data_IF_967656372803
#
_entry.id   IF_967656372803
#
_cell.length_a   1.000
_cell.length_b   1.000
_cell.length_c   1.000
_cell.angle_alpha   90.00
_cell.angle_beta   90.00
_cell.angle_gamma   90.00
#
_symmetry.space_group_name_H-M   'P 1'
#
loop_
_entity.id
_entity.type
_entity.pdbx_description
1 polymer ?
#
# COMPACT_ATOMS: atom_id res chain seq x y z
N UNK A 1 20.35 -4.67 -2.00
CA UNK A 1 21.30 -4.13 -0.49
C UNK A 1 20.86 -5.62 1.02
N UNK A 2 22.09 -6.02 0.51
CA UNK A 2 22.19 -7.51 1.36
C UNK A 2 22.77 -7.55 3.04
N UNK A 3 22.59 -8.03 3.89
CA UNK A 3 22.99 -8.37 5.39
C UNK A 3 22.61 -9.80 5.02
N UNK A 4 23.72 -10.73 5.32
CA UNK A 4 23.86 -11.73 6.18
C UNK A 4 24.35 -11.60 7.72
N UNK A 5 23.78 -12.21 8.96
CA UNK A 5 24.44 -12.43 9.77
C UNK A 5 23.86 -13.81 10.18
N UNK A 6 25.41 -14.95 10.55
CA UNK A 6 24.82 -15.95 11.50
C UNK A 6 24.74 -16.50 12.89
N UNK A 7 24.75 -17.45 12.92
CA UNK A 7 23.38 -18.18 13.53
C UNK A 7 24.00 -17.93 15.29
N UNK A 8 23.00 -18.05 15.66
CA UNK A 8 22.64 -18.18 17.48
C UNK A 8 21.55 -19.17 17.26
N UNK A 9 21.82 -20.32 18.06
CA UNK A 9 20.74 -21.79 18.13
C UNK A 9 19.47 -21.02 19.33
N UNK A 10 18.16 -21.64 19.03
CA UNK A 10 17.37 -21.33 19.86
C UNK A 10 16.36 -22.43 20.03
N UNK A 11 16.51 -22.95 21.55
CA UNK A 11 16.04 -23.51 22.22
C UNK A 11 14.45 -22.96 22.40
N UNK A 12 13.77 -23.50 22.34
CA UNK A 12 12.16 -23.63 22.64
C UNK A 12 11.82 -23.29 23.99
N UNK A 13 11.12 -22.51 24.03
CA UNK A 13 10.45 -22.14 25.40
C UNK A 13 8.62 -22.28 25.20
N UNK A 14 8.47 -23.22 26.10
CA UNK A 14 6.53 -23.51 26.08
C UNK A 14 6.08 -22.54 26.20
N UNK A 15 4.92 -22.65 25.11
CA UNK A 15 3.73 -21.25 25.51
C UNK A 15 2.83 -21.90 26.64
N UNK A 16 2.98 -21.57 27.71
CA UNK A 16 1.63 -21.58 28.56
C UNK A 16 1.64 -20.48 29.85
N UNK A 17 2.24 -19.43 29.62
CA UNK A 17 1.58 -18.68 30.74
C UNK A 17 0.64 -17.40 30.34
N UNK A 18 -0.74 -17.31 30.13
CA UNK A 18 -0.62 -15.84 30.14
C UNK A 18 -2.36 -16.23 30.73
N UNK A 19 -2.88 -15.59 31.97
CA UNK A 19 -3.89 -15.47 33.02
C UNK A 19 -5.45 -15.20 32.60
N UNK A 20 -6.50 -16.02 32.69
CA UNK A 20 -7.65 -15.87 32.48
C UNK A 20 -8.43 -14.83 32.83
N UNK A 21 -8.99 -14.28 31.59
CA UNK A 21 -9.91 -13.13 32.05
C UNK A 21 -11.24 -13.68 32.44
N UNK A 22 -11.81 -12.99 33.17
CA UNK A 22 -13.39 -13.59 33.50
C UNK A 22 -14.38 -13.64 32.50
N UNK A 23 -15.28 -14.29 31.66
CA UNK A 23 -16.15 -13.86 30.73
C UNK A 23 -17.39 -13.86 31.79
N UNK A 24 -18.41 -12.98 31.93
CA UNK A 24 -19.44 -13.21 32.46
C UNK A 24 -20.69 -14.42 31.74
N UNK A 25 -21.10 -14.94 33.10
CA UNK A 25 -22.11 -15.63 33.03
C UNK A 25 -23.22 -15.68 32.42
N UNK A 26 -23.74 -15.74 31.56
CA UNK A 26 -25.07 -16.69 30.92
C UNK A 26 -25.21 -16.73 29.42
N UNK A 27 -24.21 -17.85 29.21
CA UNK A 27 -24.50 -18.80 27.82
C UNK A 27 -25.40 -20.25 28.33
N UNK A 28 -26.64 -20.20 27.64
CA UNK A 28 -27.67 -21.30 27.54
C UNK A 28 -26.87 -22.68 27.98
N UNK A 29 -27.78 -23.70 28.39
CA UNK A 29 -27.01 -25.08 28.67
C UNK A 29 -27.04 -25.80 27.28
N UNK A 30 -27.59 -25.37 26.32
CA UNK A 30 -27.71 -25.82 25.00
C UNK A 30 -26.44 -25.42 24.13
N UNK A 31 -25.66 -24.70 24.36
CA UNK A 31 -24.68 -23.88 23.19
C UNK A 31 -23.22 -24.79 22.99
N UNK A 32 -23.63 -25.80 22.02
CA UNK A 32 -22.49 -26.01 21.60
C UNK A 32 -21.34 -24.72 20.85
N UNK A 33 -20.05 -24.84 21.85
CA UNK A 33 -18.97 -23.87 21.59
C UNK A 33 -18.06 -24.25 20.32
N UNK A 34 -18.12 -24.11 19.11
CA UNK A 34 -17.90 -24.15 17.76
C UNK A 34 -16.39 -23.63 18.05
N UNK A 35 -15.12 -23.95 18.66
CA UNK A 35 -13.78 -23.21 18.34
C UNK A 35 -13.76 -23.71 16.97
N UNK A 36 -13.75 -22.86 16.08
CA UNK A 36 -12.73 -22.60 14.47
C UNK A 36 -11.28 -23.09 15.12
N UNK A 37 -11.07 -24.19 14.96
CA UNK A 37 -9.42 -24.34 14.64
C UNK A 37 -9.41 -24.47 13.43
N UNK A 38 -8.63 -22.95 13.23
CA UNK A 38 -8.18 -22.55 11.89
C UNK A 38 -6.92 -23.44 11.98
N UNK A 39 -6.95 -25.02 11.33
CA UNK A 39 -5.91 -25.56 10.60
C UNK A 39 -5.00 -25.00 10.29
N UNK A 40 -3.35 -24.39 10.18
CA UNK A 40 -2.71 -24.39 9.36
C UNK A 40 -2.35 -25.99 9.09
N UNK A 41 -3.46 -26.84 8.24
CA UNK A 41 -2.77 -27.83 7.38
C UNK A 41 -1.34 -27.49 6.30
N UNK A 42 -0.48 -28.28 6.37
CA UNK A 42 0.24 -28.35 5.33
C UNK A 42 0.09 -27.77 4.03
N UNK A 43 0.58 -27.09 3.00
CA UNK A 43 0.07 -26.84 1.38
C UNK A 43 0.02 -28.12 1.27
N UNK A 44 -0.59 -28.54 0.53
CA UNK A 44 -0.61 -29.79 -0.51
C UNK A 44 0.22 -28.83 -1.66
N UNK A 45 1.33 -29.41 -2.06
CA UNK A 45 1.68 -28.77 -3.63
C UNK A 45 0.30 -29.18 -4.68
N UNK A 46 0.00 -28.50 -5.73
CA UNK A 46 -1.02 -28.29 -6.23
C UNK A 46 0.04 -28.77 -7.46
N UNK A 47 0.05 -30.05 -7.70
CA UNK A 47 0.64 -30.80 -8.95
C UNK A 47 0.56 -30.44 -10.50
N UNK A 48 1.09 -29.11 -10.75
CA UNK A 48 0.41 -28.19 -12.00
C UNK A 48 1.47 -28.48 -13.16
N UNK A 49 1.36 -29.13 -13.99
CA UNK A 49 2.28 -29.39 -15.14
C UNK A 49 2.26 -27.39 -16.17
N UNK A 50 3.28 -26.98 -15.08
CA UNK A 50 3.36 -25.69 -16.03
C UNK A 50 3.93 -25.16 -17.83
N UNK A 51 4.44 -26.09 -18.16
CA UNK A 51 5.26 -26.80 -19.21
C UNK A 51 4.24 -26.75 -20.44
N UNK A 52 2.82 -27.17 -19.77
CA UNK A 52 1.84 -27.55 -20.74
C UNK A 52 0.65 -26.35 -20.89
N UNK A 53 0.97 -25.44 -20.45
CA UNK A 53 -0.19 -24.07 -19.96
C UNK A 53 1.00 -22.89 -20.56
N UNK A 54 2.01 -22.86 -20.30
CA UNK A 54 3.20 -21.34 -20.95
C UNK A 54 4.23 -22.01 -21.87
N UNK A 55 4.07 -21.27 -22.65
CA UNK A 55 5.40 -21.01 -23.80
C UNK A 55 6.50 -21.21 -23.15
N UNK A 56 7.51 -21.16 -23.71
CA UNK A 56 9.20 -21.14 -23.33
C UNK A 56 9.76 -19.81 -22.66
N UNK A 57 8.88 -19.19 -22.87
CA UNK A 57 8.95 -17.78 -22.29
C UNK A 57 9.28 -17.26 -21.17
N UNK A 58 7.18 -17.72 -20.70
CA UNK A 58 6.39 -17.39 -20.06
C UNK A 58 6.62 -18.84 -19.35
N UNK A 59 7.19 -19.58 -19.25
CA UNK A 59 7.55 -20.78 -18.25
C UNK A 59 8.81 -20.52 -17.62
N UNK A 60 9.93 -19.51 -18.46
CA UNK A 60 11.40 -19.06 -17.84
C UNK A 60 10.79 -18.45 -16.96
N UNK A 61 10.02 -17.39 -17.14
CA UNK A 61 9.41 -16.39 -16.43
C UNK A 61 8.70 -16.91 -15.23
N UNK A 62 8.33 -17.70 -15.17
CA UNK A 62 7.39 -17.91 -13.76
C UNK A 62 8.14 -18.74 -13.07
N UNK A 63 9.48 -20.27 -13.58
CA UNK A 63 10.55 -20.76 -12.61
C UNK A 63 11.36 -20.16 -12.40
N UNK A 64 11.44 -18.79 -12.43
CA UNK A 64 12.20 -18.03 -11.47
C UNK A 64 11.62 -17.22 -10.19
N UNK A 65 12.02 -18.22 -9.30
CA UNK A 65 11.54 -17.95 -7.38
C UNK A 65 12.02 -16.87 -6.75
N UNK A 66 13.50 -17.04 -6.94
CA UNK A 66 14.15 -16.52 -5.96
C UNK A 66 14.82 -14.82 -6.45
N UNK A 67 14.90 -13.79 -5.99
CA UNK A 67 16.23 -13.02 -6.39
C UNK A 67 15.13 -11.85 -7.21
N UNK A 68 15.36 -10.76 -7.37
CA UNK A 68 14.94 -9.76 -8.48
C UNK A 68 14.77 -10.42 -10.21
N UNK A 69 13.31 -10.53 -10.79
CA UNK A 69 13.16 -10.64 -12.07
C UNK A 69 12.65 -9.22 -12.83
N UNK A 70 13.10 -9.52 -14.60
CA UNK A 70 12.31 -8.29 -14.96
C UNK A 70 11.88 -9.04 -16.09
N UNK A 71 10.71 -9.03 -16.32
CA UNK A 71 9.77 -9.41 -17.55
C UNK A 71 9.18 -8.44 -17.78
N UNK A 72 10.06 -8.21 -19.38
CA UNK A 72 9.80 -7.06 -20.81
C UNK A 72 8.84 -7.80 -22.03
N UNK A 73 7.65 -7.34 -21.99
CA UNK A 73 6.93 -8.07 -22.88
C UNK A 73 5.60 -6.83 -23.31
N UNK A 74 5.68 -7.05 -24.74
CA UNK A 74 4.91 -6.44 -25.44
C UNK A 74 3.28 -6.45 -25.22
N UNK A 75 2.72 -5.88 -25.81
CA UNK A 75 0.88 -5.88 -26.06
C UNK A 75 0.85 -7.64 -26.33
N UNK A 76 -0.49 -8.10 -25.98
CA UNK A 76 -1.26 -9.85 -26.09
C UNK A 76 -0.10 -10.56 -25.66
N UNK A 77 0.93 -10.27 -25.19
CA UNK A 77 2.18 -11.50 -24.89
C UNK A 77 1.79 -12.29 -23.87
N UNK A 78 0.29 -11.90 -22.78
CA UNK A 78 0.23 -12.48 -22.13
C UNK A 78 1.26 -12.22 -20.25
N UNK A 79 1.40 -10.96 -20.50
CA UNK A 79 1.75 -10.80 -18.69
C UNK A 79 1.24 -10.74 -17.79
N UNK A 80 -0.44 -10.88 -17.95
CA UNK A 80 -1.00 -11.04 -16.74
C UNK A 80 -1.30 -12.93 -16.70
N UNK A 81 -1.04 -13.39 -17.37
CA UNK A 81 -0.32 -14.95 -17.45
C UNK A 81 0.36 -14.98 -16.90
N UNK A 82 1.56 -14.70 -17.13
CA UNK A 82 2.80 -14.92 -16.21
C UNK A 82 2.85 -15.12 -14.76
N UNK A 83 2.25 -13.22 -14.55
CA UNK A 83 2.15 -12.84 -13.31
C UNK A 83 1.44 -13.78 -12.73
N UNK A 84 0.03 -14.34 -12.68
CA UNK A 84 -1.17 -15.43 -12.45
C UNK A 84 -0.11 -17.19 -12.46
N UNK A 85 0.59 -17.34 -12.89
CA UNK A 85 1.20 -18.50 -12.91
C UNK A 85 2.54 -18.15 -12.03
N UNK A 86 3.67 -17.29 -12.25
CA UNK A 86 4.15 -17.14 -11.03
C UNK A 86 3.52 -17.23 -9.46
N UNK A 87 2.74 -16.67 -9.26
CA UNK A 87 1.72 -16.64 -7.71
C UNK A 87 1.78 -18.23 -7.48
N UNK A 88 0.77 -18.65 -8.73
CA UNK A 88 0.91 -20.24 -8.37
C UNK A 88 2.03 -21.11 -8.09
N UNK A 89 3.07 -20.71 -8.94
CA UNK A 89 4.29 -21.22 -8.67
C UNK A 89 5.24 -21.63 -7.32
N UNK A 90 4.77 -19.95 -6.75
CA UNK A 90 5.33 -19.88 -5.65
C UNK A 90 4.89 -20.33 -4.70
N UNK A 91 3.46 -20.63 -4.58
CA UNK A 91 2.91 -21.24 -3.68
C UNK A 91 2.79 -22.77 -3.91
N UNK A 92 3.29 -23.40 -4.91
CA UNK A 92 3.57 -25.00 -5.04
C UNK A 92 4.87 -25.08 -4.70
N UNK A 93 6.15 -24.49 -4.62
CA UNK A 93 7.20 -24.16 -4.18
C UNK A 93 7.31 -24.19 -2.71
N UNK A 94 6.15 -23.83 -2.05
CA UNK A 94 6.28 -24.17 -0.25
C UNK A 94 5.93 -22.47 0.18
N UNK A 95 6.22 -21.29 -0.59
CA UNK A 95 5.93 -20.02 0.02
C UNK A 95 4.47 -19.44 0.38
N UNK A 96 4.30 -19.36 2.00
CA UNK A 96 3.22 -18.85 2.38
C UNK A 96 2.45 -18.11 0.99
N UNK A 97 1.12 -18.10 0.90
CA UNK A 97 0.32 -17.05 0.39
C UNK A 97 0.25 -15.46 1.04
N UNK A 98 0.42 -16.21 2.22
CA UNK A 98 0.34 -14.33 3.36
C UNK A 98 1.45 -13.97 2.76
N UNK A 99 2.63 -14.50 2.66
CA UNK A 99 4.09 -12.93 2.23
C UNK A 99 3.87 -12.84 0.52
N UNK A 100 3.31 -13.12 -0.31
CA UNK A 100 2.98 -12.51 -1.68
C UNK A 100 1.59 -11.33 -1.41
N UNK A 101 2.84 -10.38 -2.70
CA UNK A 101 1.97 -8.81 -2.56
C UNK A 101 2.03 -9.09 -4.12
N UNK A 102 0.83 -8.73 -4.53
CA UNK A 102 0.58 -8.41 -5.90
C UNK A 102 0.10 -6.76 -5.84
N UNK A 103 0.76 -5.93 -7.01
CA UNK A 103 0.38 -4.56 -6.93
C UNK A 103 -0.15 -4.43 -8.43
N UNK A 104 -0.76 -3.33 -8.51
CA UNK A 104 -1.02 -3.21 -10.32
C UNK A 104 -1.93 -1.53 -9.75
N UNK A 105 -2.02 -0.92 -11.23
CA UNK A 105 -2.14 0.59 -11.22
C UNK A 105 -3.70 0.78 -10.82
N UNK A 106 -4.61 -0.59 -11.68
CA UNK A 106 -6.22 -0.71 -11.44
C UNK A 106 -7.21 -1.30 -10.83
N UNK A 107 -8.28 -0.88 -10.55
CA UNK A 107 -8.54 -1.63 -9.32
C UNK A 107 -9.31 -2.81 -9.89
N UNK A 108 -9.53 -2.49 -11.33
CA UNK A 108 -10.22 -4.02 -12.77
C UNK A 108 -8.93 -4.70 -12.77
N UNK A 109 -7.51 -4.34 -12.69
CA UNK A 109 -6.66 -5.03 -13.41
C UNK A 109 -6.68 -5.62 -11.88
N UNK A 110 -6.69 -5.33 -10.76
CA UNK A 110 -6.12 -5.99 -9.32
C UNK A 110 -7.42 -6.73 -9.17
N UNK A 111 -8.47 -6.96 -9.59
CA UNK A 111 -9.34 -8.11 -9.35
C UNK A 111 -9.15 -9.03 -10.59
N UNK A 112 -9.19 -8.67 -11.67
CA UNK A 112 -9.05 -9.59 -12.55
C UNK A 112 -7.83 -10.41 -12.17
N UNK A 113 -6.57 -9.88 -11.75
CA UNK A 113 -5.71 -10.66 -11.48
C UNK A 113 -5.98 -11.71 -10.43
N UNK A 114 -5.85 -11.00 -9.07
CA UNK A 114 -6.49 -11.65 -7.56
C UNK A 114 -7.97 -13.13 -8.42
N UNK A 115 -8.67 -12.70 -9.21
CA UNK A 115 -9.70 -13.60 -9.54
C UNK A 115 -9.07 -15.04 -10.29
N UNK A 116 -8.39 -14.30 -11.36
CA UNK A 116 -7.97 -15.40 -12.19
C UNK A 116 -6.56 -16.64 -11.20
N UNK A 117 -6.13 -15.90 -10.51
CA UNK A 117 -5.41 -16.17 -9.14
C UNK A 117 -5.85 -17.47 -8.14
N UNK A 118 -6.89 -17.06 -7.74
CA UNK A 118 -8.31 -17.80 -7.23
C UNK A 118 -8.62 -18.92 -8.18
N UNK A 119 -9.26 -18.58 -9.88
CA UNK A 119 -9.52 -19.55 -10.18
C UNK A 119 -8.58 -21.24 -10.10
N UNK A 120 -7.16 -20.19 -10.31
CA UNK A 120 -5.78 -21.00 -10.50
C UNK A 120 -5.42 -22.23 -9.43
N UNK A 121 -5.41 -21.49 -8.04
CA UNK A 121 -5.33 -21.92 -6.89
C UNK A 121 -6.25 -22.47 -5.89
N UNK A 122 -7.17 -21.91 -6.18
CA UNK A 122 -8.08 -21.76 -4.95
C UNK A 122 -8.57 -21.36 -3.55
N UNK A 123 -8.93 -21.50 -2.46
CA UNK A 123 -9.21 -21.25 -1.30
C UNK A 123 -7.84 -20.39 -0.78
N UNK A 124 -6.54 -20.73 -1.17
CA UNK A 124 -5.28 -19.77 -0.73
C UNK A 124 -5.21 -19.18 -1.78
N UNK A 125 -5.85 -18.37 -2.45
CA UNK A 125 -5.82 -17.19 -2.55
C UNK A 125 -5.94 -15.70 -2.26
N UNK A 126 -7.28 -16.35 -0.90
CA UNK A 126 -7.63 -15.20 -0.37
C UNK A 126 -6.60 -14.38 0.85
N UNK A 127 -5.38 -15.53 0.48
CA UNK A 127 -4.52 -15.04 1.91
C UNK A 127 -3.54 -14.34 0.86
N UNK A 128 -3.40 -14.29 -0.49
CA UNK A 128 -2.65 -13.45 -1.09
C UNK A 128 -3.17 -11.82 -0.82
N UNK A 129 -1.79 -11.33 -0.14
CA UNK A 129 -2.22 -9.43 -0.49
C UNK A 129 -2.19 -9.21 -1.82
N UNK A 130 -3.34 -8.49 -2.33
CA UNK A 130 -2.91 -8.27 -3.80
C UNK A 130 -4.09 -6.55 -3.81
N UNK A 131 -4.30 -5.75 -4.62
CA UNK A 131 -4.31 -4.62 -4.75
C UNK A 131 -4.00 -3.11 -5.68
N UNK A 132 -4.32 -2.25 -5.68
CA UNK A 132 -3.77 -1.00 -5.98
C UNK A 132 -2.49 -0.34 -5.34
N UNK A 133 -1.54 0.16 -5.74
CA UNK A 133 -0.72 0.75 -4.72
C UNK A 133 -1.39 1.91 -3.24
N UNK A 134 -2.24 2.56 -4.02
CA UNK A 134 -3.02 3.00 -2.77
C UNK A 134 -4.41 2.13 -1.96
N UNK A 135 -4.40 1.36 -2.23
CA UNK A 135 -5.76 0.07 -1.73
C UNK A 135 -4.56 -0.49 -0.50
N UNK A 136 -3.66 -1.09 -1.31
CA UNK A 136 -2.70 -1.65 -0.27
C UNK A 136 -2.08 -0.67 0.60
N UNK A 137 -1.98 0.23 0.42
CA UNK A 137 -1.29 1.53 1.26
C UNK A 137 -2.31 1.74 2.17
N UNK A 138 -3.65 2.34 2.18
CA UNK A 138 -4.94 2.36 3.08
C UNK A 138 -4.77 1.24 4.18
N UNK A 139 -4.25 0.01 3.36
CA UNK A 139 -4.50 -1.53 4.37
C UNK A 139 -3.69 -1.28 5.72
N UNK A 140 -2.77 -1.09 4.57
CA UNK A 140 -1.48 -0.70 5.58
C UNK A 140 -1.38 0.31 6.47
N UNK A 141 -1.47 1.24 6.34
CA UNK A 141 -1.39 2.64 7.18
C UNK A 141 -2.81 2.77 7.91
N UNK A 142 -3.88 1.90 7.79
CA UNK A 142 -4.67 1.62 8.64
C UNK A 142 -4.36 1.01 9.80
N UNK A 143 -3.93 -0.18 9.37
CA UNK A 143 -3.21 -1.45 10.38
C UNK A 143 -1.70 -0.74 11.41
N UNK A 144 -0.97 -0.37 10.99
CA UNK A 144 0.18 -0.15 11.58
C UNK A 144 0.80 1.61 10.93
N UNK A 145 -0.01 2.53 10.79
CA UNK A 145 -0.01 4.06 10.90
C UNK A 145 0.10 4.72 12.04
N UNK A 146 -0.07 4.49 13.12
CA UNK A 146 -0.12 4.69 14.71
C UNK A 146 1.30 5.09 15.07
N UNK A 147 2.33 4.28 14.54
CA UNK A 147 4.13 4.10 14.78
C UNK A 147 4.25 5.55 13.82
N UNK A 148 3.75 6.22 12.82
CA UNK A 148 3.71 7.43 12.93
C UNK A 148 2.52 8.26 13.16
N UNK A 149 2.01 8.40 13.96
CA UNK A 149 0.74 9.41 14.32
C UNK A 149 0.13 9.53 13.40
N UNK A 150 -0.50 8.76 12.33
CA UNK A 150 -1.61 8.65 12.01
C UNK A 150 -2.28 7.15 12.79
N UNK A 151 -3.85 7.73 13.20
CA UNK A 151 -4.68 6.89 13.14
C UNK A 151 -5.93 6.02 11.84
N UNK A 152 -5.66 4.86 12.82
CA UNK A 152 -6.26 3.85 11.46
C UNK A 152 -7.82 4.74 11.05
N UNK A 153 -8.66 5.71 12.00
CA UNK A 153 -10.16 6.42 11.59
C UNK A 153 -9.43 7.27 10.63
N UNK A 154 -8.76 7.56 10.02
CA UNK A 154 -8.63 8.70 8.99
C UNK A 154 -9.38 8.94 7.45
N UNK A 155 -9.47 10.11 7.88
CA UNK A 155 -10.39 10.28 6.41
C UNK A 155 -9.83 10.54 5.16
N UNK A 156 -9.71 9.37 3.81
CA UNK A 156 -9.49 10.11 2.76
C UNK A 156 -9.79 11.08 2.23
N UNK A 157 -9.45 12.18 1.25
CA UNK A 157 -9.74 13.21 0.81
C UNK A 157 -9.76 12.73 -0.58
N UNK A 158 -10.51 12.97 -1.15
CA UNK A 158 -10.81 13.46 -2.39
C UNK A 158 -10.36 14.30 -3.44
N UNK A 159 -10.19 14.37 -4.51
CA UNK A 159 -9.29 15.20 -5.59
C UNK A 159 -10.27 16.88 -5.47
N UNK A 160 -11.91 17.00 -5.34
CA UNK A 160 -12.65 17.43 -5.06
C UNK A 160 -11.79 18.66 -3.44
N UNK A 161 -12.58 17.72 -2.44
CA UNK A 161 -12.16 17.80 -1.06
C UNK A 161 -10.35 18.38 -0.75
N UNK A 162 -9.47 17.96 -1.56
CA UNK A 162 -8.52 18.62 -1.26
C UNK A 162 -7.97 19.84 -1.74
N UNK A 163 -8.80 20.24 -3.26
CA UNK A 163 -8.72 21.53 -3.64
C UNK A 163 -9.38 22.62 -2.73
N UNK A 164 -10.53 22.26 -2.10
CA UNK A 164 -11.56 23.01 -1.16
C UNK A 164 -10.71 23.11 0.09
N UNK A 165 -9.90 22.29 1.03
CA UNK A 165 -8.85 22.06 1.89
C UNK A 165 -7.78 23.71 1.30
N UNK A 166 -7.29 23.19 0.64
CA UNK A 166 -6.15 24.16 0.43
C UNK A 166 -7.14 25.37 -0.27
N UNK A 167 -7.89 25.46 -0.62
CA UNK A 167 -8.48 27.06 -0.69
C UNK A 167 -9.07 27.50 0.67
N UNK A 168 -9.41 26.59 1.35
CA UNK A 168 -9.65 26.79 2.96
C UNK A 168 -8.53 27.84 3.84
N UNK A 169 -7.73 26.40 3.54
CA UNK A 169 -6.13 27.01 4.38
C UNK A 169 -5.48 28.50 3.56
N UNK A 170 -5.67 28.84 2.28
CA UNK A 170 -5.39 29.83 1.33
C UNK A 170 -6.06 31.11 2.26
N UNK A 171 -6.88 31.21 2.24
CA UNK A 171 -8.28 32.18 2.62
C UNK A 171 -7.86 32.35 4.03
N UNK A 172 -7.75 31.54 4.93
CA UNK A 172 -7.71 31.66 6.43
C UNK A 172 -5.79 32.06 6.11
N UNK A 173 -4.86 32.43 5.55
CA UNK A 173 -3.95 32.79 5.27
C UNK A 173 -3.62 34.15 5.21
N UNK A 174 -4.71 34.65 4.45
CA UNK A 174 -4.91 36.20 3.53
C UNK A 174 -4.45 36.04 2.33
N UNK A 175 -4.58 34.91 1.74
CA UNK A 175 -3.62 34.83 0.52
C UNK A 175 -5.00 35.19 -0.57
N UNK A 176 -6.38 35.19 -0.09
CA UNK A 176 -7.15 35.56 -1.57
C UNK A 176 -7.29 37.02 -1.29
N UNK A 177 -6.67 37.66 -1.18
CA UNK A 177 -7.18 39.29 -0.86
C UNK A 177 -6.05 40.26 -1.32
N UNK A 178 -5.01 39.61 -1.95
CA UNK A 178 -3.67 39.93 -2.33
C UNK A 178 -3.93 40.88 -3.33
N UNK A 179 -3.57 41.88 -3.91
CA UNK A 179 -3.72 43.56 -4.73
C UNK A 179 -2.77 42.22 -6.08
N UNK A 180 -2.38 41.46 -5.93
CA UNK A 180 -1.72 40.60 -7.00
C UNK A 180 -2.70 39.28 -7.24
N UNK A 181 -2.33 39.04 -8.44
CA UNK A 181 -3.58 37.27 -8.87
C UNK A 181 -2.45 36.43 -8.37
N UNK A 182 -2.83 35.90 -7.20
CA UNK A 182 -2.67 34.57 -6.35
C UNK A 182 -2.78 33.12 -6.98
N UNK A 183 -2.22 32.15 -7.07
CA UNK A 183 -2.84 31.03 -8.00
C UNK A 183 -4.21 30.56 -7.34
N UNK A 184 -4.63 29.91 -8.19
CA UNK A 184 -6.04 29.17 -8.12
C UNK A 184 -5.90 28.04 -7.07
N UNK A 185 -7.00 27.87 -6.26
CA UNK A 185 -6.89 26.46 -5.55
C UNK A 185 -6.63 25.26 -6.01
N UNK A 186 -7.25 24.46 -7.41
CA UNK A 186 -6.42 23.93 -8.50
C UNK A 186 -4.88 24.03 -8.48
N UNK A 187 -4.46 24.94 -9.28
CA UNK A 187 -3.55 25.27 -9.32
C UNK A 187 -2.32 24.68 -8.51
N UNK A 188 -2.63 25.45 -6.73
CA UNK A 188 -1.96 24.92 -6.12
C UNK A 188 -1.87 23.73 -5.72
N UNK A 189 -2.97 22.62 -5.59
CA UNK A 189 -2.88 21.40 -5.46
C UNK A 189 -2.55 20.64 -6.46
N UNK A 190 -2.63 21.25 -7.60
CA UNK A 190 -1.80 20.66 -8.39
C UNK A 190 -0.17 20.37 -8.59
N UNK A 191 0.14 21.55 -7.81
CA UNK A 191 1.73 22.13 -7.34
C UNK A 191 1.79 21.11 -6.27
N UNK A 192 1.54 21.14 -5.18
CA UNK A 192 1.43 20.59 -4.02
C UNK A 192 1.85 18.52 -4.54
N UNK A 193 0.39 18.19 -5.25
CA UNK A 193 0.66 16.75 -5.82
C UNK A 193 1.52 16.55 -6.31
N UNK A 194 1.95 16.90 -7.64
CA UNK A 194 3.43 17.48 -8.24
C UNK A 194 4.58 16.81 -7.63
N UNK A 195 5.02 17.72 -6.68
CA UNK A 195 5.94 17.72 -5.09
C UNK A 195 5.85 16.12 -4.76
N UNK A 196 4.83 15.86 -4.32
CA UNK A 196 4.46 14.74 -3.74
C UNK A 196 4.84 13.38 -4.37
N UNK A 197 4.34 13.65 -5.41
CA UNK A 197 4.54 12.49 -6.33
C UNK A 197 6.10 12.61 -7.19
N UNK A 198 6.56 13.40 -7.22
CA UNK A 198 8.41 13.61 -7.75
C UNK A 198 8.96 13.49 -6.92
N UNK A 199 8.57 13.69 -5.55
CA UNK A 199 9.85 13.84 -4.08
C UNK A 199 11.04 15.18 -4.27
N UNK A 200 10.18 15.77 -5.21
CA UNK A 200 10.96 17.52 -5.63
C UNK A 200 10.41 18.34 -4.68
N UNK A 201 11.55 19.01 -4.34
CA UNK A 201 11.12 20.18 -3.51
C UNK A 201 10.20 21.37 -3.98
N UNK A 202 9.08 22.32 -3.42
CA UNK A 202 7.99 23.12 -3.92
C UNK A 202 9.05 23.61 -4.65
N UNK A 203 10.06 24.52 -4.20
CA UNK A 203 11.06 25.16 -5.15
C UNK A 203 11.26 24.86 -7.13
N UNK A 204 11.53 23.86 -6.47
CA UNK A 204 12.22 23.04 -7.99
C UNK A 204 11.21 22.91 -8.80
N UNK A 205 9.79 22.70 -8.27
CA UNK A 205 8.88 22.34 -9.27
C UNK A 205 8.40 23.73 -9.32
N UNK A 206 8.10 24.23 -8.60
CA UNK A 206 7.56 26.03 -9.13
C UNK A 206 8.54 27.03 -10.22
N UNK A 207 9.77 26.38 -9.91
CA UNK A 207 10.22 27.31 -11.06
C UNK A 207 11.09 26.12 -12.32
N UNK A 208 10.71 25.48 -12.27
CA UNK A 208 10.62 24.60 -13.60
C UNK A 208 9.44 24.59 -14.32
N UNK A 209 7.89 24.45 -13.64
CA UNK A 209 6.69 24.28 -14.39
C UNK A 209 6.18 25.16 -14.05
N UNK A 210 5.83 25.80 -12.99
CA UNK A 210 5.45 27.18 -12.43
C UNK A 210 5.82 28.57 -11.95
N UNK A 211 7.06 28.96 -13.36
CA UNK A 211 7.53 29.72 -12.94
C UNK A 211 7.17 31.67 -13.00
N UNK A 212 5.90 31.19 -13.25
CA UNK A 212 5.16 32.53 -13.48
C UNK A 212 4.40 33.01 -11.94
N UNK A 213 5.00 32.30 -11.17
CA UNK A 213 4.32 32.03 -9.15
C UNK A 213 5.57 32.70 -8.89
N UNK A 214 6.79 32.26 -9.76
CA UNK A 214 7.96 32.66 -8.56
C UNK A 214 7.83 33.08 -7.38
N UNK A 215 7.13 34.77 -8.17
CA UNK A 215 7.30 35.69 -6.94
C UNK A 215 6.56 35.02 -5.14
N UNK A 216 5.92 34.22 -5.67
CA UNK A 216 5.19 33.88 -4.57
C UNK A 216 6.21 32.41 -4.04
N UNK A 217 6.82 31.93 -3.72
CA UNK A 217 7.18 31.22 -3.13
C UNK A 217 7.26 30.94 -1.93
N UNK A 218 7.47 32.14 -0.79
CA UNK A 218 7.27 32.14 0.31
C UNK A 218 6.21 32.09 0.57
N UNK A 219 4.99 33.00 0.29
CA UNK A 219 3.54 32.52 0.34
C UNK A 219 3.12 30.81 0.09
N UNK A 220 3.91 30.63 -0.43
CA UNK A 220 3.09 28.92 -1.52
C UNK A 220 3.49 28.13 -0.54
N UNK A 221 4.91 28.03 0.41
CA UNK A 221 5.46 27.57 0.99
C UNK A 221 4.99 27.52 2.32
N UNK A 222 4.83 28.77 3.10
CA UNK A 222 3.70 28.49 4.06
C UNK A 222 2.63 28.04 4.07
N UNK A 223 2.14 28.10 2.87
CA UNK A 223 0.78 27.49 2.68
C UNK A 223 0.70 26.02 2.53
N UNK A 224 1.06 25.53 1.85
CA UNK A 224 2.04 23.83 2.07
C UNK A 224 1.80 23.70 3.34
N UNK A 225 2.87 24.33 4.10
CA UNK A 225 3.06 23.88 6.01
C UNK A 225 2.04 23.85 6.08
N UNK A 226 0.82 24.48 6.11
CA UNK A 226 -0.44 24.83 7.19
C UNK A 226 -1.18 23.95 6.61
N UNK A 227 -1.48 23.58 4.67
CA UNK A 227 -2.15 22.46 4.25
C UNK A 227 -1.79 21.23 4.94
N UNK A 228 -0.32 20.75 5.31
CA UNK A 228 -0.12 19.29 6.00
C UNK A 228 -0.21 19.53 7.26
N UNK A 229 -0.32 20.93 8.05
CA UNK A 229 -0.45 20.27 9.54
C UNK A 229 -2.33 20.57 9.55
N UNK A 230 -2.71 21.10 8.95
CA UNK A 230 -4.66 20.88 8.63
C UNK A 230 -4.61 19.40 8.33
N UNK A 231 -4.18 18.84 7.88
CA UNK A 231 -4.26 16.99 7.49
C UNK A 231 -3.78 16.54 8.80
N UNK A 232 -2.69 17.30 8.77
CA UNK A 232 -2.11 15.82 10.07
C UNK A 232 -3.54 16.12 11.54
N UNK A 233 -3.11 17.24 12.08
CA UNK A 233 -4.22 18.20 12.85
C UNK A 233 -5.60 17.14 13.12
N UNK A 234 -6.46 17.13 11.52
CA UNK A 234 -7.71 16.67 11.51
C UNK A 234 -7.38 15.29 11.19
N UNK A 235 -6.72 14.39 10.74
CA UNK A 235 -6.47 12.88 10.33
C UNK A 235 -6.83 12.88 8.96
N UNK A 236 -6.49 13.59 8.63
CA UNK A 236 -6.85 13.70 6.79
C UNK A 236 -5.66 13.67 5.90
N UNK A 237 -6.29 12.47 5.06
CA UNK A 237 -5.00 11.84 4.08
C UNK A 237 -5.54 12.11 2.16
N UNK A 238 -4.93 12.64 1.68
CA UNK A 238 -5.47 12.80 0.29
C UNK A 238 -4.78 11.46 -0.28
N UNK A 239 -4.79 11.49 -1.84
CA UNK A 239 -4.43 10.34 -2.86
C UNK A 239 -2.83 10.61 -2.51
N UNK A 240 -2.46 11.42 -2.53
CA UNK A 240 -0.97 11.39 -2.55
C UNK A 240 0.05 10.97 -1.46
N UNK A 241 -0.62 11.53 -0.14
CA UNK A 241 -0.34 11.09 1.22
C UNK A 241 -0.24 9.26 1.07
N UNK A 242 -1.49 8.37 0.58
CA UNK A 242 -1.02 7.46 0.85
C UNK A 242 0.12 6.53 0.25
N UNK A 243 0.48 7.36 -0.54
CA UNK A 243 1.68 6.69 -0.92
C UNK A 243 3.49 7.43 0.12
N UNK A 244 2.75 8.39 0.12
CA UNK A 244 4.13 9.17 0.93
C UNK A 244 4.30 8.78 2.28
N UNK A 245 2.80 8.53 2.99
CA UNK A 245 2.48 7.85 4.44
C UNK A 245 3.54 6.62 4.32
N UNK A 246 3.04 5.77 3.64
CA UNK A 246 3.43 4.52 3.66
C UNK A 246 4.97 4.38 3.27
N UNK A 247 5.54 5.00 2.84
CA UNK A 247 6.84 5.70 2.44
C UNK A 247 7.43 5.84 4.09
N UNK A 248 6.80 6.55 4.40
CA UNK A 248 7.30 7.07 5.39
C UNK A 248 7.53 6.04 6.74
N UNK A 249 6.17 5.26 7.02
CA UNK A 249 6.23 4.48 7.44
C UNK A 249 6.92 3.12 7.63
N UNK A 250 7.25 2.62 6.35
CA UNK A 250 8.74 1.87 5.86
C UNK A 250 9.87 1.87 6.06
N UNK A 251 10.22 3.24 5.61
CA UNK A 251 11.49 3.91 6.20
C UNK A 251 11.83 3.91 7.86
N UNK A 252 10.55 4.06 8.67
CA UNK A 252 10.79 4.51 10.22
C UNK A 252 11.48 2.88 10.56
N UNK A 253 10.76 2.02 9.85
CA UNK A 253 11.08 0.32 10.19
C UNK A 253 12.24 0.04 10.25
N UNK A 254 13.16 0.50 9.30
CA UNK A 254 14.61 0.26 8.63
C UNK A 254 15.54 1.24 9.31
N UNK A 255 15.05 1.87 10.37
CA UNK A 255 16.32 2.38 11.44
C UNK A 255 16.06 1.80 12.86
N UNK A 256 14.87 1.41 12.93
CA UNK A 256 15.01 0.61 14.59
C UNK A 256 15.39 -0.85 14.54
#
# INVERSE_FOLDING_TARGET
MLYTTDGVGLESIPVNQFSRIPVMDSVNADSKVYVLKRAEAPLKPLSRDYAQELNPQQLAAVEVVDGPALVIAGAGSGKTRVLVYRVARLIDTGIDPASILLLTFTRKAAQEMLGRVGLLIGPQSERVMGGTFHSVANVLLRRYGRTIGLEPGFTILDRGDSEDLVNLVRVQSGLSETGKRFPRKKTIADLFSKCANTMQSLEDVLFTEYNHFGEFLGELTKLHDAYESTKRQRQLVDYDDLLTRLLELLTLDERA
#
